data_IF_576841425105
#
_entry.id   IF_576841425105
#
_cell.length_a   1.000
_cell.length_b   1.000
_cell.length_c   1.000
_cell.angle_alpha   90.00
_cell.angle_beta   90.00
_cell.angle_gamma   90.00
#
_symmetry.space_group_name_H-M   'P 1'
#
loop_
_entity.id
_entity.type
_entity.pdbx_description
1 polymer ?
#
# COMPACT_ATOMS: atom_id res chain seq x y z
N UNK A 1 16.99 9.42 -0.03
CA UNK A 1 15.99 9.33 1.34
C UNK A 1 14.81 8.45 1.06
N UNK A 2 13.67 9.13 0.27
CA UNK A 2 12.72 8.18 -0.46
C UNK A 2 12.78 7.69 -1.27
N UNK A 3 13.75 7.18 -2.06
CA UNK A 3 14.02 6.40 -3.41
C UNK A 3 14.77 5.17 -2.59
N UNK A 4 15.83 5.55 -1.28
CA UNK A 4 16.02 4.70 -0.57
C UNK A 4 15.22 3.61 0.29
N UNK A 5 14.32 4.42 0.74
CA UNK A 5 13.22 3.61 1.33
C UNK A 5 12.53 2.67 0.59
N UNK A 6 12.15 2.96 -0.68
CA UNK A 6 11.28 3.01 -1.76
C UNK A 6 12.13 0.85 -2.13
N UNK A 7 13.22 1.55 -2.48
CA UNK A 7 14.33 0.11 -2.97
C UNK A 7 14.66 -0.67 -1.64
N UNK A 8 14.83 -0.33 -0.89
CA UNK A 8 14.40 -1.32 0.48
C UNK A 8 13.53 -2.10 0.42
N UNK A 9 12.42 -1.45 0.24
CA UNK A 9 10.73 -2.22 -0.05
C UNK A 9 11.48 -3.56 -1.03
N UNK A 10 11.11 -2.92 -2.22
CA UNK A 10 11.65 -3.83 -3.29
C UNK A 10 12.41 -5.16 -2.99
N UNK A 11 13.40 -4.53 -2.56
CA UNK A 11 14.72 -5.79 -2.08
C UNK A 11 14.15 -6.56 -1.41
N UNK A 12 13.31 -5.95 -0.02
CA UNK A 12 12.82 -7.22 0.98
C UNK A 12 11.58 -7.72 0.53
N UNK A 13 10.82 -7.40 -0.86
CA UNK A 13 9.69 -8.14 -1.29
C UNK A 13 10.54 -9.43 -2.26
N UNK A 14 11.79 -8.94 -2.57
CA UNK A 14 12.52 -9.65 -4.05
C UNK A 14 12.62 -11.02 -2.71
N UNK A 15 13.47 -10.86 -1.61
CA UNK A 15 14.91 -11.58 -1.39
C UNK A 15 13.81 -12.02 0.02
N UNK A 16 13.31 -11.45 0.60
CA UNK A 16 12.73 -12.20 1.99
C UNK A 16 11.05 -12.35 2.14
N UNK A 17 10.07 -12.38 1.32
CA UNK A 17 8.96 -12.71 1.00
C UNK A 17 9.03 -13.80 -0.73
N UNK A 18 10.28 -13.84 -1.37
CA UNK A 18 10.25 -14.16 -2.38
C UNK A 18 8.98 -13.77 -3.55
N UNK A 19 8.59 -12.81 -3.23
CA UNK A 19 8.27 -12.14 -4.65
C UNK A 19 8.70 -12.37 -5.93
N UNK A 20 7.58 -12.36 -6.84
CA UNK A 20 7.94 -12.68 -8.58
C UNK A 20 8.30 -11.13 -8.82
N UNK A 21 9.05 -11.03 -9.69
CA UNK A 21 9.11 -9.93 -10.37
C UNK A 21 8.08 -9.18 -11.24
N UNK A 22 7.54 -9.98 -11.48
CA UNK A 22 6.17 -9.03 -11.77
C UNK A 22 5.11 -8.59 -10.22
N UNK A 23 4.99 -8.82 -8.88
CA UNK A 23 4.42 -8.64 -8.13
C UNK A 23 5.00 -7.95 -7.56
N UNK A 24 6.45 -7.52 -7.50
CA UNK A 24 7.31 -6.58 -7.08
C UNK A 24 7.04 -5.04 -7.76
N UNK A 25 6.88 -5.48 -9.09
CA UNK A 25 6.58 -4.33 -10.04
C UNK A 25 5.16 -3.46 -9.42
N UNK A 26 4.61 -4.85 -9.41
CA UNK A 26 2.73 -4.34 -9.47
C UNK A 26 2.63 -3.41 -7.78
N UNK A 27 3.05 -3.97 -6.83
CA UNK A 27 3.56 -3.10 -5.38
C UNK A 27 4.53 -1.80 -5.67
N UNK A 28 5.85 -2.13 -6.19
CA UNK A 28 5.78 -0.59 -6.06
C UNK A 28 5.47 0.31 -7.03
N UNK A 29 4.54 -0.05 -8.39
CA UNK A 29 3.86 0.98 -8.77
C UNK A 29 2.49 1.36 -8.26
N UNK A 30 1.98 0.69 -7.43
CA UNK A 30 1.05 1.60 -6.43
C UNK A 30 1.62 2.50 -5.24
N UNK A 31 3.05 2.26 -5.07
CA UNK A 31 3.64 2.74 -4.16
C UNK A 31 4.08 4.67 -5.03
N UNK A 32 4.15 4.00 -6.27
CA UNK A 32 4.46 4.92 -6.83
C UNK A 32 3.24 6.04 -7.26
N UNK A 33 2.04 5.55 -7.37
CA UNK A 33 1.20 6.32 -7.30
C UNK A 33 0.69 7.21 -6.25
N UNK A 34 1.35 6.79 -5.15
CA UNK A 34 1.06 7.59 -4.35
C UNK A 34 1.98 8.46 -3.60
N UNK A 35 3.24 8.40 -4.25
CA UNK A 35 4.20 9.37 -4.48
C UNK A 35 3.64 10.58 -5.36
N UNK A 36 3.50 9.92 -6.67
CA UNK A 36 2.68 11.20 -7.16
C UNK A 36 1.79 11.90 -6.72
N UNK A 37 0.90 11.01 -6.22
CA UNK A 37 -0.19 12.34 -5.63
C UNK A 37 0.36 13.03 -4.17
N UNK A 38 1.31 12.49 -3.66
CA UNK A 38 1.73 13.59 -2.75
C UNK A 38 2.87 14.73 -3.51
N UNK A 39 3.49 14.38 -3.90
CA UNK A 39 4.49 15.61 -4.93
C UNK A 39 3.32 16.57 -5.72
N UNK A 40 2.30 16.07 -6.47
CA UNK A 40 1.06 16.68 -7.05
C UNK A 40 0.56 17.70 -5.89
N UNK A 41 0.21 17.49 -5.00
CA UNK A 41 -0.63 17.96 -3.74
C UNK A 41 0.50 18.54 -3.16
N UNK A 42 1.76 18.64 -2.77
CA UNK A 42 2.73 18.91 -2.10
C UNK A 42 2.78 18.80 -0.72
N UNK A 43 2.26 17.21 -0.63
CA UNK A 43 1.67 16.84 0.80
C UNK A 43 2.49 16.58 1.82
N UNK A 44 4.26 16.20 0.70
CA UNK A 44 5.27 15.80 1.51
C UNK A 44 6.52 14.86 1.05
N UNK A 45 7.03 14.20 2.04
CA UNK A 45 7.01 13.09 1.53
C UNK A 45 7.29 11.52 2.18
N UNK A 46 7.09 10.22 1.50
CA UNK A 46 6.29 9.38 2.18
C UNK A 46 6.49 9.02 3.39
N UNK A 47 7.89 9.65 4.21
CA UNK A 47 8.21 9.62 5.57
C UNK A 47 7.23 10.32 5.96
N UNK A 48 6.44 11.40 5.99
CA UNK A 48 6.06 12.59 6.40
C UNK A 48 4.59 11.95 6.41
N UNK A 49 4.24 11.63 5.58
CA UNK A 49 2.58 10.68 5.63
C UNK A 49 2.02 10.75 6.87
N UNK A 50 0.68 11.09 7.38
CA UNK A 50 -0.10 10.52 7.58
C UNK A 50 -1.30 10.48 7.61
N UNK A 51 -2.13 9.38 8.18
CA UNK A 51 -3.76 8.68 8.17
C UNK A 51 -4.13 10.05 7.35
N UNK A 52 -4.40 10.86 7.66
CA UNK A 52 -5.04 12.06 7.19
C UNK A 52 -4.55 12.25 5.63
N UNK A 53 -3.74 12.13 4.79
CA UNK A 53 -2.98 12.07 3.61
C UNK A 53 -3.75 10.80 3.12
N UNK A 54 -3.15 10.24 3.61
CA UNK A 54 -3.82 8.27 2.76
C UNK A 54 -5.08 8.41 2.69
N UNK A 55 -6.38 8.77 3.49
CA UNK A 55 -7.60 8.93 3.29
C UNK A 55 -7.95 9.95 2.12
N UNK A 56 -7.20 10.61 2.18
CA UNK A 56 -7.38 12.29 1.08
C UNK A 56 -7.26 11.07 -0.53
N UNK A 57 -5.84 10.71 -0.44
CA UNK A 57 -5.55 10.38 -1.59
C UNK A 57 -6.56 8.78 -1.69
N UNK A 58 -6.97 8.01 -1.25
CA UNK A 58 -7.76 7.17 -1.12
C UNK A 58 -9.33 7.72 -2.09
N UNK A 59 -9.57 8.69 -1.16
CA UNK A 59 -11.01 9.06 -1.58
C UNK A 59 -10.97 10.00 -3.07
N UNK A 60 -9.73 10.40 -3.01
CA UNK A 60 -9.18 11.15 -4.76
C UNK A 60 -9.63 10.64 -5.84
N UNK A 61 -8.91 9.23 -5.73
CA UNK A 61 -9.15 8.18 -6.56
C UNK A 61 -10.59 7.81 -6.70
N UNK A 62 -11.66 7.78 -5.56
CA UNK A 62 -12.63 7.34 -5.82
C UNK A 62 -13.73 8.39 -6.69
N UNK A 63 -13.43 9.57 -5.98
CA UNK A 63 -13.89 10.67 -6.74
C UNK A 63 -13.69 10.90 -7.98
N UNK A 64 -12.41 10.36 -8.63
CA UNK A 64 -12.34 10.87 -10.01
C UNK A 64 -12.72 9.26 -10.90
N UNK A 65 -13.47 8.39 -10.07
CA UNK A 65 -13.99 7.31 -11.12
C UNK A 65 -13.01 6.26 -11.04
N UNK A 66 -12.12 6.12 -10.23
CA UNK A 66 -11.10 5.08 -9.90
C UNK A 66 -12.17 3.63 -9.54
N UNK A 67 -12.04 2.51 -10.14
CA UNK A 67 -12.69 1.02 -9.96
C UNK A 67 -11.74 0.83 -8.82
N UNK A 68 -13.18 -0.32 -8.10
CA UNK A 68 -13.22 -0.20 -6.55
C UNK A 68 -11.94 -1.24 -6.32
N UNK A 69 -11.85 -1.99 -6.65
CA UNK A 69 -10.60 -3.24 -6.84
C UNK A 69 -9.29 -1.95 -6.86
N UNK A 70 -9.40 -1.45 -7.81
CA UNK A 70 -7.62 -0.74 -7.89
C UNK A 70 -7.28 -0.07 -6.65
N UNK A 71 -8.58 0.62 -6.27
CA UNK A 71 -8.60 1.17 -4.75
C UNK A 71 -8.23 0.29 -3.59
N UNK A 72 -8.50 -0.61 -3.68
CA UNK A 72 -8.43 -1.51 -2.55
C UNK A 72 -6.79 -2.14 -2.46
N UNK A 73 -6.35 -2.18 -3.58
CA UNK A 73 -5.27 -2.93 -3.79
C UNK A 73 -4.12 -1.86 -3.80
N UNK A 74 -4.19 -0.77 -4.26
CA UNK A 74 -3.53 0.38 -3.35
C UNK A 74 -3.24 0.55 -2.12
N UNK A 75 -4.89 0.82 -1.31
CA UNK A 75 -4.89 0.62 -0.26
C UNK A 75 -3.97 -0.32 1.00
N UNK A 76 -4.07 -1.57 0.25
CA UNK A 76 -3.28 -3.14 0.51
C UNK A 76 -1.97 -2.42 0.92
N UNK A 77 -1.39 -2.42 -0.54
CA UNK A 77 -0.29 -1.81 -0.41
C UNK A 77 0.71 -1.02 0.18
N UNK A 78 -0.04 0.45 0.54
CA UNK A 78 0.04 1.32 1.31
C UNK A 78 0.37 0.59 3.17
N UNK A 79 -0.69 0.44 3.21
CA UNK A 79 -0.87 -1.33 4.58
C UNK A 79 0.21 -1.52 4.76
N UNK A 80 0.45 -2.60 3.88
CA UNK A 80 2.12 -3.26 4.27
C UNK A 80 3.51 -2.77 3.88
N UNK A 81 3.43 -1.72 3.29
CA UNK A 81 4.57 -0.73 3.31
C UNK A 81 4.76 0.07 3.99
N UNK A 82 4.43 0.45 5.17
CA UNK A 82 3.98 1.36 5.86
C UNK A 82 3.88 0.61 7.28
N UNK A 83 3.74 -0.58 7.77
CA UNK A 83 3.50 -1.97 8.45
C UNK A 83 5.22 -2.17 8.39
N UNK A 84 5.46 -2.43 7.40
CA UNK A 84 7.14 -2.84 6.96
C UNK A 84 8.17 -1.79 7.43
N UNK A 85 8.08 -0.93 7.12
CA UNK A 85 8.69 0.60 7.49
C UNK A 85 9.24 0.85 8.66
N UNK A 86 7.58 0.49 9.68
CA UNK A 86 7.77 1.23 11.03
C UNK A 86 8.36 -0.13 11.91
N UNK A 87 7.85 -1.57 11.15
CA UNK A 87 8.56 -2.52 12.03
C UNK A 87 10.45 -2.91 11.75
N UNK A 88 10.80 -2.15 11.49
CA UNK A 88 12.20 -2.30 10.69
C UNK A 88 12.99 -0.75 10.89
N UNK A 89 12.24 0.06 12.06
CA UNK A 89 12.34 0.84 12.24
C UNK A 89 12.77 2.49 11.19
N UNK A 90 12.42 1.90 9.90
CA UNK A 90 12.77 2.98 9.24
C UNK A 90 11.86 4.35 9.78
N UNK A 91 10.87 4.00 9.59
CA UNK A 91 9.60 5.08 10.36
C UNK A 91 9.52 4.80 11.76
N UNK A 92 9.40 5.99 12.37
CA UNK A 92 8.83 5.64 13.83
C UNK A 92 7.54 5.76 14.48
N UNK A 93 7.02 5.84 13.29
CA UNK A 93 5.14 5.11 13.41
C UNK A 93 4.49 4.17 12.16
N UNK A 94 3.30 3.95 12.36
CA UNK A 94 2.92 3.25 11.08
C UNK A 94 1.26 3.99 10.81
N UNK A 95 1.76 5.28 9.80
CA UNK A 95 0.75 6.06 9.11
C UNK A 95 -0.79 5.22 8.64
N UNK A 96 -0.25 4.25 8.24
CA UNK A 96 -1.60 3.65 7.36
C UNK A 96 -2.17 2.56 8.65
N UNK A 97 -2.04 2.44 9.82
CA UNK A 97 -2.50 1.58 10.88
C UNK A 97 -4.04 1.25 10.72
N UNK A 98 -4.39 2.63 10.60
CA UNK A 98 -6.04 2.61 10.16
C UNK A 98 -6.40 2.96 9.28
N UNK A 99 -5.81 2.49 8.23
CA UNK A 99 -6.65 3.20 6.98
C UNK A 99 -6.84 1.76 6.53
N UNK A 100 -8.55 2.05 5.86
CA UNK A 100 -9.26 1.35 5.34
C UNK A 100 -9.52 1.84 3.85
N UNK A 101 -10.18 1.39 2.44
CA UNK A 101 -10.96 1.67 1.31
C UNK A 101 -11.87 1.75 1.82
N UNK A 102 -11.88 3.26 0.97
CA UNK A 102 -13.77 3.56 1.35
C UNK A 102 -14.85 3.13 1.26
N UNK A 103 -14.71 1.59 0.52
CA UNK A 103 -15.98 0.86 0.42
C UNK A 103 -15.87 -0.63 1.39
N UNK A 104 -15.02 -0.59 2.45
CA UNK A 104 -14.71 -1.50 3.61
C UNK A 104 -15.97 -1.84 3.85
N UNK A 105 -16.32 -3.03 4.17
CA UNK A 105 -17.32 -3.86 4.76
C UNK A 105 -17.72 -3.71 6.24
N UNK A 106 -18.64 -2.95 6.49
CA UNK A 106 -18.79 -2.33 8.11
C UNK A 106 -18.82 -3.33 9.24
N UNK A 107 -19.15 -4.67 8.64
CA UNK A 107 -19.80 -5.37 9.62
C UNK A 107 -18.40 -6.41 10.01
N UNK A 108 -17.14 -5.84 9.59
CA UNK A 108 -16.09 -7.05 10.02
C UNK A 108 -15.57 -6.32 11.15
N UNK A 109 -15.62 -7.63 12.32
CA UNK A 109 -14.52 -7.42 13.16
C UNK A 109 -13.04 -6.67 13.84
N UNK A 110 -12.73 -6.12 14.23
CA UNK A 110 -11.57 -5.80 14.01
C UNK A 110 -10.06 -7.01 14.37
N UNK A 111 -10.45 -7.52 15.29
CA UNK A 111 -9.63 -8.88 14.81
C UNK A 111 -9.19 -9.64 13.31
N UNK A 112 -10.42 -9.51 12.54
CA UNK A 112 -10.48 -9.81 10.65
C UNK A 112 -9.46 -8.73 10.18
N UNK A 113 -9.47 -7.57 10.35
CA UNK A 113 -9.06 -6.37 9.64
C UNK A 113 -7.42 -6.83 9.30
N UNK A 114 -6.92 -7.71 10.37
CA UNK A 114 -5.19 -7.84 10.03
C UNK A 114 -5.40 -9.11 9.06
N UNK A 115 -6.03 -10.06 9.16
CA UNK A 115 -6.07 -10.88 8.43
C UNK A 115 -6.94 -10.19 6.95
N UNK A 116 -7.54 -9.60 6.61
CA UNK A 116 -7.89 -9.40 5.32
C UNK A 116 -6.96 -8.59 5.11
N UNK A 117 -6.31 -7.71 5.41
CA UNK A 117 -4.92 -6.83 4.60
C UNK A 117 -4.11 -7.90 4.58
N UNK A 118 -3.77 -9.17 4.94
CA UNK A 118 -3.21 -10.30 4.54
C UNK A 118 -3.76 -10.91 3.79
N UNK A 119 -4.80 -11.32 3.78
CA UNK A 119 -5.50 -11.83 2.46
C UNK A 119 -5.56 -10.90 1.32
N UNK A 120 -6.06 -9.77 1.50
CA UNK A 120 -5.77 -8.82 0.04
C UNK A 120 -4.48 -8.98 -0.67
N UNK A 121 -3.67 -8.77 0.35
CA UNK A 121 -2.29 -8.77 -0.11
C UNK A 121 -1.93 -10.40 -1.16
N UNK A 122 -2.42 -11.43 -0.21
CA UNK A 122 -1.88 -12.63 -1.12
C UNK A 122 -2.37 -12.73 -2.28
N UNK A 123 -4.02 -12.15 -2.34
CA UNK A 123 -4.77 -12.14 -3.79
C UNK A 123 -3.81 -11.47 -4.62
N UNK A 124 -3.51 -9.93 -4.16
CA UNK A 124 -3.04 -9.58 -5.45
C UNK A 124 -1.65 -9.79 -5.86
N UNK A 125 -1.00 -10.87 -5.26
CA UNK A 125 0.24 -11.34 -5.51
C UNK A 125 -0.15 -12.84 -6.48
N UNK A 126 -1.23 -12.90 -5.69
CA UNK A 126 -1.70 -14.37 -6.53
C UNK A 126 -2.33 -13.81 -8.21
N UNK A 127 -3.21 -12.59 -8.17
CA UNK A 127 -3.46 -12.03 -9.36
C UNK A 127 -2.41 -12.04 -10.36
N UNK A 128 -0.97 -11.36 -9.70
CA UNK A 128 -0.17 -10.26 -10.53
C UNK A 128 0.93 -12.09 -11.09
N UNK A 129 1.08 -13.35 -10.64
CA UNK A 129 1.05 -14.55 -10.98
C UNK A 129 0.34 -15.01 -11.65
N UNK A 130 -0.88 -14.90 -11.93
CA UNK A 130 -1.24 -15.65 -12.77
C UNK A 130 -1.46 -14.58 -13.91
N UNK A 131 -1.43 -13.33 -14.16
CA UNK A 131 -1.06 -12.47 -15.39
C UNK A 131 0.44 -12.59 -16.07
N UNK A 132 1.63 -13.04 -15.18
CA UNK A 132 2.61 -13.76 -15.38
C UNK A 132 2.94 -14.69 -16.37
N UNK A 133 1.80 -15.36 -16.29
CA UNK A 133 1.67 -16.89 -16.89
C UNK A 133 1.02 -16.62 -17.77
#
# INVERSE_FOLDING_TARGET
>A
MESDLVSAWGEHLTVARNASAHTVRAYLGDLHHLTDYLERTGSGALSDVDLRTLRRWLAGMHAAGAERASIQRRAAAARVFYAWAASTGRLPRDPAAGLRSPRVDRTLPPTLEQDHARQALERLAALADAEEQ
#
